data_IF_816289196617
#
_entry.id   IF_816289196617
#
_cell.length_a   1.000
_cell.length_b   1.000
_cell.length_c   1.000
_cell.angle_alpha   90.00
_cell.angle_beta   90.00
_cell.angle_gamma   90.00
#
_symmetry.space_group_name_H-M   'P 1'
#
loop_
_entity.id
_entity.type
_entity.pdbx_description
1 polymer ?
#
# COMPACT_ATOMS: atom_id res chain seq x y z
N UNK A 1 24.23 13.38 3.05
CA UNK A 1 24.43 13.89 1.98
C UNK A 1 23.76 14.16 1.04
N UNK A 2 23.03 15.28 1.51
CA UNK A 2 21.83 15.77 0.22
C UNK A 2 22.30 17.66 1.31
N UNK A 3 23.24 18.35 0.10
CA UNK A 3 23.23 19.68 0.20
C UNK A 3 23.93 19.84 -1.49
N UNK A 4 23.28 20.80 -2.00
CA UNK A 4 23.68 21.52 -3.40
C UNK A 4 22.40 20.84 -4.53
N UNK A 5 21.42 21.57 -4.75
CA UNK A 5 21.26 23.01 -5.97
C UNK A 5 20.39 23.68 -5.66
N UNK A 6 21.01 24.70 -5.71
CA UNK A 6 20.10 25.83 -5.79
C UNK A 6 20.40 26.72 -6.53
N UNK A 7 20.41 27.42 -8.10
CA UNK A 7 20.55 28.64 -8.94
C UNK A 7 21.33 28.76 -9.85
N UNK A 8 19.77 28.90 -10.61
CA UNK A 8 20.23 30.22 -11.65
C UNK A 8 19.31 30.57 -12.32
N UNK A 9 18.72 31.30 -12.69
CA UNK A 9 17.44 32.34 -13.57
C UNK A 9 18.41 31.91 -14.58
N UNK A 10 17.57 32.16 -16.14
CA UNK A 10 17.90 33.41 -16.69
C UNK A 10 16.80 33.17 -18.07
N UNK A 11 15.92 34.09 -18.15
CA UNK A 11 14.81 34.38 -19.07
C UNK A 11 15.29 34.34 -20.58
N UNK A 12 14.28 33.74 -21.63
CA UNK A 12 14.30 34.81 -22.76
C UNK A 12 13.40 34.22 -24.11
N UNK A 13 12.14 34.47 -24.11
CA UNK A 13 11.52 35.58 -25.52
C UNK A 13 10.47 34.31 -26.65
N UNK A 14 10.05 34.70 -26.69
CA UNK A 14 9.09 34.35 -27.69
C UNK A 14 9.69 35.07 -29.63
N UNK A 15 9.05 33.68 -29.76
CA UNK A 15 8.64 34.21 -31.56
C UNK A 15 7.68 33.40 -31.98
N UNK A 16 7.09 33.27 -32.87
CA UNK A 16 5.92 33.04 -33.51
C UNK A 16 6.27 32.55 -34.83
N UNK A 17 5.53 31.83 -35.81
CA UNK A 17 5.67 31.45 -37.00
C UNK A 17 4.59 30.67 -37.66
N UNK A 18 3.67 30.90 -38.32
CA UNK A 18 2.85 30.80 -39.26
C UNK A 18 3.10 30.33 -40.59
N UNK A 19 2.05 29.36 -40.72
CA UNK A 19 2.49 28.45 -42.20
C UNK A 19 2.08 27.45 -42.59
N UNK A 20 1.02 27.83 -42.71
CA UNK A 20 -0.38 27.55 -44.55
C UNK A 20 -0.19 25.17 -44.64
N UNK A 21 -1.30 25.30 -44.75
CA UNK A 21 -1.95 24.08 -45.33
C UNK A 21 -1.12 23.99 -46.83
N UNK A 22 -1.07 22.61 -46.93
CA UNK A 22 -1.12 21.57 -47.95
C UNK A 22 -2.20 20.54 -48.47
N UNK A 23 -3.39 19.92 -49.05
CA UNK A 23 -3.63 18.94 -49.15
C UNK A 23 -2.99 18.08 -49.95
N UNK A 24 -2.73 16.89 -50.54
CA UNK A 24 -2.76 15.86 -51.35
C UNK A 24 -3.28 14.61 -50.98
N UNK A 25 -4.87 14.48 -51.92
CA UNK A 25 -5.54 12.95 -52.13
C UNK A 25 -4.72 12.55 -53.13
N UNK A 26 -4.62 11.32 -52.86
CA UNK A 26 -4.03 10.54 -53.94
C UNK A 26 -5.04 8.66 -53.74
N UNK A 27 -5.42 8.56 -54.60
CA UNK A 27 -6.29 7.05 -54.36
C UNK A 27 -5.55 5.97 -54.46
N UNK A 28 -6.38 4.88 -53.68
CA UNK A 28 -7.20 3.33 -54.57
C UNK A 28 -5.91 2.51 -54.66
N UNK A 29 -5.49 1.65 -53.66
CA UNK A 29 -5.27 0.03 -54.41
C UNK A 29 -5.25 -0.74 -53.91
N UNK A 30 -6.47 -1.98 -54.15
CA UNK A 30 -7.21 -3.54 -52.94
C UNK A 30 -5.30 -4.11 -52.90
N UNK A 31 -5.33 -4.60 -52.08
CA UNK A 31 -4.48 -6.19 -51.85
C UNK A 31 -5.00 -6.67 -50.60
N UNK A 32 -5.79 -7.86 -50.52
CA UNK A 32 -5.73 -9.19 -50.47
C UNK A 32 -5.71 -8.98 -49.09
N UNK A 33 -7.25 -9.49 -48.54
CA UNK A 33 -7.71 -10.38 -47.19
C UNK A 33 -7.06 -11.58 -46.52
N UNK A 34 -6.07 -11.64 -45.97
CA UNK A 34 -5.13 -12.57 -45.08
C UNK A 34 -5.96 -12.49 -43.79
N UNK A 35 -7.04 -13.61 -43.48
CA UNK A 35 -7.64 -13.60 -42.21
C UNK A 35 -6.77 -13.54 -41.09
N UNK A 36 -7.28 -13.01 -40.14
CA UNK A 36 -6.89 -12.79 -39.01
C UNK A 36 -7.15 -13.75 -38.00
N UNK A 37 -6.49 -14.53 -37.16
CA UNK A 37 -7.23 -15.55 -36.00
C UNK A 37 -7.93 -15.03 -35.06
N UNK A 38 -9.17 -15.66 -35.38
CA UNK A 38 -10.10 -15.24 -34.10
C UNK A 38 -9.77 -14.99 -32.57
N UNK A 39 -9.93 -13.76 -32.07
CA UNK A 39 -9.30 -13.81 -30.84
C UNK A 39 -10.22 -14.94 -29.67
N UNK A 40 -9.33 -15.57 -29.30
CA UNK A 40 -10.33 -15.86 -28.20
C UNK A 40 -11.03 -15.27 -27.04
N UNK A 41 -12.34 -15.83 -27.02
CA UNK A 41 -13.01 -15.11 -25.98
C UNK A 41 -12.37 -14.67 -24.54
N UNK A 42 -12.01 -13.62 -24.40
CA UNK A 42 -11.77 -12.92 -22.86
C UNK A 42 -12.69 -13.66 -21.87
N UNK A 43 -12.32 -14.25 -20.72
CA UNK A 43 -13.17 -14.96 -19.45
C UNK A 43 -13.91 -13.65 -19.34
N UNK A 44 -15.08 -13.71 -19.65
CA UNK A 44 -16.28 -12.76 -19.04
C UNK A 44 -16.22 -12.74 -17.70
N UNK A 45 -15.64 -11.64 -17.10
CA UNK A 45 -15.41 -11.59 -15.81
C UNK A 45 -17.12 -11.08 -15.07
N UNK A 46 -17.43 -11.51 -13.88
CA UNK A 46 -18.39 -11.39 -13.34
C UNK A 46 -18.57 -10.04 -12.34
N UNK A 47 -19.24 -9.22 -12.62
CA UNK A 47 -19.13 -7.99 -11.64
C UNK A 47 -18.76 -8.40 -10.46
N UNK A 48 -18.34 -8.25 -9.29
CA UNK A 48 -18.47 -8.11 -8.19
C UNK A 48 -19.29 -7.95 -7.44
N UNK A 49 -19.92 -7.86 -6.40
CA UNK A 49 -21.18 -7.13 -5.90
C UNK A 49 -21.27 -6.81 -5.00
N UNK A 50 -21.70 -5.40 -4.41
CA UNK A 50 -21.10 -4.40 -3.27
C UNK A 50 -19.72 -4.14 -2.27
N UNK A 51 -19.79 -3.17 -2.21
CA UNK A 51 -17.60 -2.49 -1.93
C UNK A 51 -17.45 -3.47 -0.61
N UNK A 52 -16.15 -3.80 -0.60
CA UNK A 52 -16.28 -5.46 0.41
C UNK A 52 -15.33 -3.86 1.79
N UNK A 53 -16.85 -3.66 2.49
CA UNK A 53 -16.34 -3.82 3.93
C UNK A 53 -15.90 -5.69 4.64
N UNK A 54 -14.61 -5.41 5.38
CA UNK A 54 -14.83 -6.65 5.94
C UNK A 54 -15.84 -7.27 6.54
N UNK A 55 -16.67 -8.01 5.88
CA UNK A 55 -17.80 -8.73 6.59
C UNK A 55 -17.65 -9.08 8.10
N UNK A 56 -18.79 -8.96 8.88
CA UNK A 56 -18.64 -9.28 10.08
C UNK A 56 -18.72 -11.13 9.90
N UNK A 57 -17.84 -12.14 10.44
CA UNK A 57 -17.90 -13.14 10.63
C UNK A 57 -17.08 -13.65 9.54
N UNK A 58 -15.76 -12.92 9.20
CA UNK A 58 -14.96 -13.16 8.16
C UNK A 58 -13.70 -13.55 9.01
N UNK A 59 -13.28 -14.30 8.77
CA UNK A 59 -11.81 -14.67 9.23
C UNK A 59 -10.84 -13.57 9.04
N UNK A 60 -10.03 -12.81 9.88
CA UNK A 60 -8.49 -12.27 9.36
C UNK A 60 -7.37 -13.16 8.85
N UNK A 61 -7.52 -11.94 7.24
CA UNK A 61 -6.06 -12.80 6.88
C UNK A 61 -5.08 -13.06 7.39
N UNK A 62 -4.17 -13.67 7.78
CA UNK A 62 -2.63 -12.79 8.11
C UNK A 62 -1.84 -11.85 7.46
N UNK A 63 -2.55 -11.62 5.89
CA UNK A 63 -1.99 -10.77 4.98
C UNK A 63 -2.11 -9.50 5.19
N UNK A 64 -3.21 -9.46 6.28
CA UNK A 64 -3.30 -7.78 6.55
C UNK A 64 -2.26 -7.01 7.01
N UNK A 65 -1.43 -7.72 7.61
CA UNK A 65 -0.18 -7.05 8.63
C UNK A 65 1.00 -7.15 7.30
N UNK A 66 0.73 -6.51 6.42
CA UNK A 66 2.15 -6.08 5.66
C UNK A 66 3.17 -5.27 6.47
N UNK A 67 4.66 -4.91 5.83
CA UNK A 67 4.97 -3.99 5.92
C UNK A 67 6.39 -4.29 5.00
N UNK A 68 7.39 -2.93 4.57
CA UNK A 68 8.21 -3.33 3.88
C UNK A 68 9.58 -3.43 4.87
N UNK A 69 10.69 -3.90 4.46
CA UNK A 69 11.73 -3.85 5.03
C UNK A 69 12.89 -3.61 3.93
N UNK A 70 13.58 -2.23 3.87
CA UNK A 70 14.24 -1.35 2.98
C UNK A 70 15.90 -1.85 3.32
N UNK A 71 15.88 -2.14 1.49
CA UNK A 71 16.96 -3.08 0.92
C UNK A 71 17.12 -4.39 1.52
N UNK A 72 16.44 -5.34 1.97
CA UNK A 72 16.09 -6.76 2.35
C UNK A 72 17.02 -7.35 1.25
N UNK A 73 17.17 -6.98 0.31
CA UNK A 73 18.18 -7.66 -1.20
C UNK A 73 19.44 -7.88 -0.77
N UNK A 74 19.97 -7.16 0.30
CA UNK A 74 21.40 -7.14 0.74
C UNK A 74 21.40 -8.30 1.62
N UNK A 75 20.48 -9.06 1.92
CA UNK A 75 20.26 -10.18 3.11
C UNK A 75 20.81 -9.83 4.41
N UNK A 76 21.43 -8.72 4.54
CA UNK A 76 21.61 -8.51 6.39
C UNK A 76 21.00 -7.53 6.65
N UNK A 77 19.70 -7.21 6.34
CA UNK A 77 18.83 -5.72 6.78
C UNK A 77 17.81 -6.89 7.85
N UNK A 78 17.70 -6.15 8.96
CA UNK A 78 16.91 -6.97 9.85
C UNK A 78 15.93 -7.04 9.58
N UNK A 79 15.18 -8.15 9.36
CA UNK A 79 13.47 -8.54 9.56
C UNK A 79 12.70 -8.94 10.81
N UNK A 80 11.30 -8.27 10.50
CA UNK A 80 10.65 -8.84 11.35
C UNK A 80 10.35 -10.39 12.26
N UNK A 81 10.16 -10.46 13.08
CA UNK A 81 10.01 -11.93 13.35
C UNK A 81 9.03 -12.84 12.57
N UNK A 82 8.12 -12.00 12.53
CA UNK A 82 6.58 -12.12 11.37
C UNK A 82 6.21 -11.20 10.99
N UNK A 83 6.03 -11.51 9.56
CA UNK A 83 4.98 -10.72 8.65
C UNK A 83 4.08 -11.63 7.82
N UNK A 84 2.97 -10.92 7.66
CA UNK A 84 1.90 -11.43 7.18
C UNK A 84 2.07 -11.04 5.58
N UNK A 85 2.56 -10.06 5.16
CA UNK A 85 3.09 -9.64 3.31
C UNK A 85 4.65 -8.83 3.46
N UNK A 86 5.02 -9.01 2.78
CA UNK A 86 5.74 -8.30 2.20
C UNK A 86 5.86 -7.17 1.25
N UNK A 87 5.90 -6.26 1.30
CA UNK A 87 6.25 -5.25 -0.10
C UNK A 87 7.35 -4.74 -0.24
N UNK A 88 8.14 -5.33 -1.49
CA UNK A 88 9.13 -4.74 -2.33
C UNK A 88 9.47 -3.87 -2.96
N UNK A 89 9.68 -2.67 -1.78
CA UNK A 89 9.80 -0.86 -2.33
C UNK A 89 10.79 -0.50 -1.37
N UNK A 90 12.09 0.27 -2.10
CA UNK A 90 12.82 0.10 -1.34
C UNK A 90 14.00 -0.80 -0.38
N UNK A 91 13.61 -1.73 -1.20
CA UNK A 91 14.29 -2.91 -1.04
C UNK A 91 15.33 -3.42 -1.96
N UNK A 92 15.73 -3.07 -2.62
CA UNK A 92 17.55 -2.97 -3.65
C UNK A 92 16.52 -3.59 -4.63
N UNK A 93 15.66 -3.70 -4.76
CA UNK A 93 15.10 -4.13 -6.00
C UNK A 93 14.05 -3.78 -7.16
N UNK A 94 14.20 -2.38 -6.97
CA UNK A 94 13.52 -1.75 -7.89
C UNK A 94 13.93 -2.00 -9.86
N UNK A 95 13.09 -1.68 -10.60
CA UNK A 95 13.27 -2.37 -11.97
C UNK A 95 14.86 -1.76 -12.54
N UNK A 96 15.35 -0.47 -12.16
CA UNK A 96 16.38 -0.04 -12.63
C UNK A 96 17.70 -1.06 -11.70
N UNK A 97 17.61 -1.34 -10.39
CA UNK A 97 18.21 -2.21 -9.80
C UNK A 97 18.28 -3.39 -10.44
N UNK A 98 17.42 -4.11 -10.68
CA UNK A 98 17.36 -5.55 -11.20
C UNK A 98 17.58 -5.63 -12.55
N UNK A 99 17.40 -4.72 -13.50
CA UNK A 99 17.93 -4.91 -14.98
C UNK A 99 18.36 -3.28 -15.31
N UNK A 100 19.91 -3.42 -14.49
CA UNK A 100 20.45 -1.97 -14.92
C UNK A 100 20.69 -2.04 -16.71
N UNK A 101 20.68 -2.35 -17.25
CA UNK A 101 21.37 -2.83 -18.86
C UNK A 101 20.60 -3.49 -19.18
N UNK A 102 20.25 -3.22 -20.27
CA UNK A 102 19.06 -4.52 -21.21
C UNK A 102 19.78 -5.58 -21.17
N UNK A 103 18.50 -6.60 -21.05
CA UNK A 103 18.86 -8.05 -20.69
C UNK A 103 19.71 -8.38 -19.72
N UNK A 104 20.73 -7.58 -19.03
CA UNK A 104 21.69 -8.15 -17.55
C UNK A 104 20.74 -7.70 -16.52
N UNK A 105 19.75 -9.01 -16.07
CA UNK A 105 19.07 -8.99 -14.93
C UNK A 105 19.86 -9.47 -13.71
N UNK A 106 19.87 -8.74 -12.95
CA UNK A 106 20.37 -9.17 -11.18
C UNK A 106 19.83 -10.20 -10.28
N UNK A 107 19.31 -11.14 -10.87
CA UNK A 107 18.40 -12.64 -9.96
C UNK A 107 19.10 -12.53 -8.62
N UNK A 108 20.50 -12.21 -8.23
CA UNK A 108 20.79 -12.54 -7.17
C UNK A 108 20.17 -12.17 -5.91
N UNK A 109 19.95 -10.56 -6.04
CA UNK A 109 19.65 -9.52 -5.41
C UNK A 109 18.07 -10.07 -5.18
N UNK A 110 16.91 -10.38 -6.77
CA UNK A 110 15.74 -11.11 -6.32
C UNK A 110 15.72 -11.81 -5.56
N UNK A 111 16.49 -12.86 -5.85
CA UNK A 111 16.20 -14.19 -5.04
C UNK A 111 16.36 -14.17 -3.84
N UNK A 112 17.38 -13.24 -3.44
CA UNK A 112 17.69 -12.97 -1.82
C UNK A 112 17.06 -11.84 -0.68
N UNK A 113 16.36 -10.67 -2.10
CA UNK A 113 14.92 -10.47 -1.27
C UNK A 113 13.88 -10.84 -1.60
N UNK A 114 13.27 -12.40 -2.46
CA UNK A 114 12.60 -13.01 -1.88
C UNK A 114 12.58 -13.86 -1.18
N UNK A 115 13.73 -14.64 -1.38
CA UNK A 115 14.43 -15.38 0.25
C UNK A 115 13.87 -14.75 1.23
N UNK A 116 14.63 -13.77 1.78
CA UNK A 116 14.53 -13.00 3.05
C UNK A 116 12.86 -12.32 3.50
N UNK A 117 12.14 -12.58 2.32
CA UNK A 117 10.30 -12.27 2.36
C UNK A 117 10.40 -13.37 3.24
N UNK A 118 10.22 -14.30 2.33
CA UNK A 118 9.93 -15.96 2.84
C UNK A 118 10.33 -16.10 3.73
N UNK A 119 11.35 -15.86 4.19
CA UNK A 119 12.28 -16.11 6.09
C UNK A 119 11.22 -15.73 7.32
N UNK A 120 10.49 -14.11 6.90
CA UNK A 120 9.43 -13.78 7.53
C UNK A 120 8.25 -14.60 7.68
N UNK A 121 8.25 -15.67 7.22
CA UNK A 121 6.88 -16.24 6.89
C UNK A 121 5.66 -15.62 6.06
N UNK A 122 6.36 -14.11 5.36
CA UNK A 122 4.82 -13.91 4.76
C UNK A 122 4.27 -14.95 3.94
N UNK A 123 2.87 -14.14 4.02
CA UNK A 123 1.82 -15.52 2.97
C UNK A 123 1.82 -14.59 1.57
N UNK A 124 2.54 -13.61 1.27
CA UNK A 124 2.15 -12.73 -0.11
C UNK A 124 4.06 -11.68 0.02
N UNK A 125 4.32 -11.47 -0.73
CA UNK A 125 5.47 -11.16 -1.65
C UNK A 125 4.90 -9.93 -2.50
N UNK A 126 4.67 -8.77 -2.68
CA UNK A 126 4.33 -8.06 -3.74
C UNK A 126 5.84 -7.32 -4.81
N UNK A 127 5.59 -7.29 -5.55
CA UNK A 127 7.01 -6.92 -6.07
C UNK A 127 6.62 -5.49 -6.79
N UNK A 128 7.02 -4.22 -6.85
CA UNK A 128 6.28 -3.05 -7.30
C UNK A 128 7.30 -2.97 -8.52
N UNK A 129 6.66 -3.07 -9.53
CA UNK A 129 6.89 -2.54 -11.13
C UNK A 129 7.21 -1.13 -11.27
N UNK A 130 7.98 -0.06 -10.89
CA UNK A 130 8.62 1.32 -11.12
C UNK A 130 9.82 1.34 -11.70
N UNK A 131 9.98 2.73 -11.71
CA UNK A 131 11.56 3.33 -12.04
C UNK A 131 12.51 2.28 -12.82
N UNK A 132 11.83 2.93 -14.26
CA UNK A 132 12.72 2.14 -15.20
C UNK A 132 14.13 2.58 -15.37
N UNK A 133 14.80 1.64 -15.59
CA UNK A 133 16.36 2.32 -16.72
C UNK A 133 16.19 3.33 -17.60
N UNK A 134 17.03 3.95 -17.50
CA UNK A 134 17.68 4.63 -18.70
C UNK A 134 17.21 4.53 -19.73
N UNK A 135 18.01 3.13 -20.21
CA UNK A 135 17.50 2.22 -21.88
C UNK A 135 16.11 1.93 -21.71
N UNK A 136 14.91 1.66 -20.82
CA UNK A 136 13.73 1.41 -21.06
C UNK A 136 12.82 2.77 -20.64
N UNK A 137 13.06 4.24 -20.11
CA UNK A 137 12.35 5.35 -20.31
C UNK A 137 12.30 6.14 -21.21
N UNK A 138 11.17 6.49 -21.36
CA UNK A 138 10.81 7.66 -22.77
C UNK A 138 11.46 8.53 -22.83
N UNK A 139 11.92 9.32 -21.56
CA UNK A 139 12.59 10.49 -21.11
C UNK A 139 14.18 10.27 -20.24
N UNK A 140 15.18 9.37 -20.88
CA UNK A 140 16.08 8.91 -20.04
C UNK A 140 16.92 10.21 -19.13
N UNK A 141 16.70 11.59 -19.13
CA UNK A 141 16.74 12.76 -18.57
C UNK A 141 15.85 12.79 -17.23
N UNK A 142 14.74 12.37 -17.12
CA UNK A 142 13.49 12.45 -16.50
C UNK A 142 14.06 12.35 -14.59
N UNK A 143 14.73 12.85 -14.30
CA UNK A 143 15.25 12.71 -12.91
C UNK A 143 13.80 12.17 -11.68
N UNK A 144 14.30 11.22 -10.84
CA UNK A 144 13.35 10.09 -9.91
C UNK A 144 13.95 9.95 -8.55
N UNK A 145 13.27 9.68 -7.79
CA UNK A 145 13.80 8.64 -6.81
C UNK A 145 14.97 7.76 -7.04
N UNK A 146 15.31 7.23 -7.83
CA UNK A 146 16.57 6.01 -8.24
C UNK A 146 17.43 6.77 -9.19
N UNK A 147 17.19 8.56 -9.54
CA UNK A 147 18.20 9.15 -10.42
C UNK A 147 17.89 9.10 -11.57
N UNK A 148 18.15 9.63 -12.94
CA UNK A 148 17.30 9.87 -14.40
C UNK A 148 17.04 8.46 -14.67
N UNK A 149 15.85 9.08 -15.64
CA UNK A 149 15.04 8.08 -16.08
C UNK A 149 14.08 7.49 -15.67
N UNK A 150 14.15 7.47 -14.01
CA UNK A 150 13.39 6.37 -13.35
C UNK A 150 12.16 6.81 -12.83
N UNK A 151 11.71 8.72 -13.28
CA UNK A 151 10.37 8.88 -12.92
C UNK A 151 9.72 9.05 -14.17
N UNK A 152 10.06 8.46 -15.62
CA UNK A 152 9.79 8.63 -16.72
C UNK A 152 8.81 7.46 -16.93
N UNK A 153 8.22 7.60 -17.78
CA UNK A 153 7.24 6.56 -18.51
C UNK A 153 8.04 5.21 -19.02
N UNK A 154 7.60 4.25 -18.97
CA UNK A 154 8.79 3.12 -19.85
C UNK A 154 8.34 3.48 -21.15
N UNK A 155 8.65 2.18 -22.18
CA UNK A 155 8.77 1.78 -22.80
C UNK A 155 7.48 0.57 -22.49
N UNK A 156 6.69 0.51 -23.36
CA UNK A 156 5.77 -0.79 -22.89
C UNK A 156 6.26 -1.89 -23.17
N UNK A 157 6.92 -1.87 -24.27
CA UNK A 157 7.30 -3.39 -24.25
C UNK A 157 8.74 -3.91 -23.52
N UNK A 158 9.51 -3.00 -22.80
CA UNK A 158 10.59 -3.17 -22.43
C UNK A 158 9.84 -3.40 -20.92
N UNK A 159 8.58 -2.69 -20.35
CA UNK A 159 8.01 -2.80 -19.42
C UNK A 159 7.51 -4.30 -19.04
N UNK A 160 6.48 -4.82 -20.31
CA UNK A 160 6.16 -6.42 -20.54
C UNK A 160 7.19 -7.03 -20.33
N UNK A 161 8.24 -7.19 -20.82
CA UNK A 161 9.82 -7.91 -21.15
C UNK A 161 10.19 -8.53 -19.79
N UNK A 162 10.44 -7.19 -18.86
CA UNK A 162 10.85 -7.60 -17.23
C UNK A 162 9.82 -8.00 -16.56
N UNK A 163 8.36 -7.89 -16.68
CA UNK A 163 7.19 -8.52 -15.86
C UNK A 163 7.43 -9.74 -16.14
N UNK A 164 7.28 -10.24 -17.51
CA UNK A 164 7.16 -11.72 -18.20
C UNK A 164 8.32 -12.53 -17.13
N UNK A 165 9.55 -11.44 -17.61
CA UNK A 165 11.08 -12.28 -17.02
C UNK A 165 10.84 -12.92 -15.61
N UNK A 166 10.50 -11.67 -14.19
CA UNK A 166 10.15 -12.13 -13.32
C UNK A 166 8.89 -12.81 -12.59
N UNK A 167 8.12 -12.78 -13.68
CA UNK A 167 6.57 -13.43 -12.83
C UNK A 167 6.69 -15.12 -13.37
N UNK A 168 7.87 -15.32 -14.41
CA UNK A 168 7.81 -16.60 -14.87
C UNK A 168 9.11 -17.15 -14.19
N UNK A 169 10.24 -16.34 -13.27
CA UNK A 169 11.27 -17.34 -12.37
C UNK A 169 10.52 -16.85 -11.09
N UNK A 170 9.41 -16.03 -10.29
CA UNK A 170 8.68 -16.17 -9.26
C UNK A 170 7.55 -16.85 -9.25
N UNK A 171 7.30 -17.54 -9.70
CA UNK A 171 5.56 -17.74 -10.54
C UNK A 171 5.65 -18.93 -9.17
N UNK A 172 4.27 -18.29 -8.17
CA UNK A 172 4.16 -18.52 -6.98
C UNK A 172 4.74 -18.54 -5.73
N UNK A 173 5.86 -17.45 -5.90
CA UNK A 173 6.32 -16.84 -4.94
C UNK A 173 6.67 -15.47 -4.89
N UNK A 174 6.36 -14.83 -5.66
CA UNK A 174 5.97 -13.35 -5.82
C UNK A 174 4.45 -13.67 -6.36
N UNK A 175 3.57 -12.93 -5.78
CA UNK A 175 2.21 -13.34 -5.41
C UNK A 175 1.20 -12.46 -5.86
N UNK A 176 2.27 -11.28 -5.73
CA UNK A 176 1.19 -9.71 -6.42
C UNK A 176 2.48 -8.84 -7.01
N UNK A 177 1.70 -8.38 -8.35
CA UNK A 177 2.84 -7.08 -8.79
C UNK A 177 1.70 -6.16 -9.17
N UNK A 178 3.06 -4.53 -8.23
CA UNK A 178 1.99 -3.10 -8.17
C UNK A 178 2.64 -2.49 -9.22
N UNK A 179 1.63 -2.12 -10.15
CA UNK A 179 1.96 -1.56 -11.67
C UNK A 179 2.93 -0.20 -11.18
N UNK A 180 2.97 0.39 -10.73
CA UNK A 180 3.79 1.68 -9.96
C UNK A 180 3.61 2.12 -8.53
N UNK A 181 4.42 3.00 -7.92
CA UNK A 181 4.40 3.65 -6.85
C UNK A 181 3.59 5.13 -6.95
N UNK A 182 3.35 5.36 -6.50
CA UNK A 182 2.43 6.78 -6.20
C UNK A 182 2.95 7.48 -7.53
N UNK A 183 1.75 7.18 -8.58
CA UNK A 183 1.99 7.38 -9.90
C UNK A 183 1.39 9.25 -10.28
N UNK A 184 1.13 9.18 -9.76
CA UNK A 184 0.25 10.96 -9.00
C UNK A 184 1.36 11.94 -8.69
N UNK A 185 2.66 11.29 -8.38
CA UNK A 185 3.80 12.39 -7.99
C UNK A 185 4.55 12.30 -8.77
N UNK A 186 5.40 13.73 -9.34
CA UNK A 186 6.15 14.27 -10.38
C UNK A 186 7.59 12.85 -10.20
N UNK A 187 7.95 13.03 -8.97
CA UNK A 187 9.71 12.09 -8.49
C UNK A 187 9.31 10.59 -9.10
N UNK A 188 8.10 10.43 -9.13
CA UNK A 188 7.84 8.66 -9.07
C UNK A 188 7.12 8.67 -11.17
N UNK A 189 6.72 9.77 -11.33
CA UNK A 189 6.04 9.31 -12.79
C UNK A 189 5.80 10.64 -13.21
N UNK A 190 6.90 11.07 -13.97
CA UNK A 190 6.62 12.36 -14.68
C UNK A 190 6.26 12.67 -16.32
N UNK A 191 5.60 13.48 -16.72
CA UNK A 191 5.26 13.70 -18.40
C UNK A 191 4.13 12.42 -18.58
N UNK A 192 3.77 11.61 -17.94
CA UNK A 192 2.75 10.10 -17.95
C UNK A 192 1.50 10.97 -17.63
N UNK A 193 0.01 10.07 -18.10
CA UNK A 193 -1.24 10.95 -17.64
C UNK A 193 -1.94 9.31 -16.89
N UNK A 194 -2.75 9.70 -16.33
CA UNK A 194 -3.93 8.74 -15.69
C UNK A 194 -4.04 7.87 -16.69
N UNK A 195 -4.54 8.44 -17.58
CA UNK A 195 -5.13 7.18 -18.82
C UNK A 195 -3.62 6.94 -19.59
N UNK A 196 -2.86 6.75 -19.79
CA UNK A 196 -1.46 6.16 -20.46
C UNK A 196 -1.50 5.23 -18.75
N UNK A 197 -1.34 5.24 -17.82
CA UNK A 197 -1.13 4.59 -16.53
C UNK A 197 -1.90 3.55 -17.24
N UNK A 198 -3.22 3.77 -17.25
CA UNK A 198 -4.69 2.83 -17.08
C UNK A 198 -4.18 1.67 -17.95
N UNK A 199 -3.85 2.20 -19.35
CA UNK A 199 -3.20 1.42 -20.94
C UNK A 199 -1.82 0.31 -20.38
N UNK A 200 -1.46 1.32 -19.74
CA UNK A 200 -0.13 0.14 -18.90
C UNK A 200 -0.61 -1.07 -17.97
N UNK A 201 -1.36 -0.54 -17.28
CA UNK A 201 -1.87 -1.26 -16.24
C UNK A 201 -2.69 -2.17 -16.78
N UNK A 202 -3.71 -2.13 -18.04
CA UNK A 202 -4.49 -3.06 -18.81
C UNK A 202 -3.47 -4.20 -19.45
N UNK A 203 -2.50 -3.96 -19.78
CA UNK A 203 -1.62 -4.63 -20.93
C UNK A 203 -0.86 -5.29 -19.74
N UNK A 204 -0.20 -4.78 -18.51
CA UNK A 204 0.53 -5.39 -17.58
C UNK A 204 -0.43 -6.94 -17.02
N UNK A 205 -1.53 -6.35 -17.01
CA UNK A 205 -2.80 -7.40 -16.39
C UNK A 205 -2.78 -8.35 -17.54
N UNK A 206 -3.02 -8.66 -18.58
CA UNK A 206 -3.10 -9.72 -19.31
C UNK A 206 -1.94 -10.32 -19.70
N UNK A 207 -1.06 -9.77 -19.55
CA UNK A 207 0.49 -10.28 -19.65
C UNK A 207 0.79 -11.08 -18.30
N UNK A 208 0.65 -10.69 -16.85
CA UNK A 208 1.01 -11.17 -15.93
C UNK A 208 -0.28 -12.95 -15.98
N UNK A 209 -1.58 -12.13 -16.13
CA UNK A 209 -2.93 -13.84 -16.26
C UNK A 209 -2.18 -14.96 -16.99
N UNK A 210 -1.60 -13.99 -18.37
CA UNK A 210 -1.19 -15.29 -19.17
C UNK A 210 0.13 -16.09 -18.85
N UNK A 211 0.99 -15.94 -17.62
CA UNK A 211 2.01 -15.95 -17.08
C UNK A 211 1.47 -16.72 -16.04
N UNK A 212 0.86 -16.14 -14.56
CA UNK A 212 0.92 -16.84 -13.17
C UNK A 212 -0.85 -16.14 -13.29
N UNK A 213 -1.89 -16.90 -13.88
CA UNK A 213 -3.34 -16.53 -13.24
C UNK A 213 -3.40 -16.58 -11.75
N UNK A 214 -2.95 -17.02 -11.23
CA UNK A 214 -3.25 -17.13 -9.32
C UNK A 214 -2.33 -15.28 -8.59
N UNK A 215 -1.77 -15.00 -9.31
CA UNK A 215 -1.09 -13.69 -9.41
C UNK A 215 -1.76 -12.57 -9.26
N UNK A 216 -1.76 -11.84 -8.40
CA UNK A 216 -2.53 -10.30 -8.18
C UNK A 216 -2.04 -9.21 -8.90
N UNK A 217 -2.39 -8.57 -10.07
CA UNK A 217 -2.12 -7.17 -10.22
C UNK A 217 -3.17 -6.22 -9.44
N UNK A 218 -1.97 -5.28 -9.07
CA UNK A 218 -2.42 -4.50 -8.18
C UNK A 218 -1.64 -3.25 -8.58
N UNK A 219 -2.91 -2.32 -8.90
CA UNK A 219 -2.97 -1.02 -9.44
C UNK A 219 -1.71 -0.17 -9.08
N UNK A 220 -1.87 0.61 -9.79
CA UNK A 220 -0.52 2.13 -9.38
C UNK A 220 -0.86 2.62 -8.19
N UNK A 221 -0.33 2.71 -6.79
CA UNK A 221 -0.79 3.26 -5.50
C UNK A 221 -0.59 5.10 -6.07
N UNK A 222 -1.52 5.16 -5.19
CA UNK A 222 -1.44 7.26 -5.45
C UNK A 222 -1.52 7.56 -4.13
N UNK A 223 -0.74 8.24 -3.20
CA UNK A 223 -1.12 9.10 -2.26
C UNK A 223 -2.35 10.17 -2.27
N UNK A 224 -3.24 10.38 -1.68
CA UNK A 224 -4.55 10.52 -1.34
C UNK A 224 -4.40 11.97 -0.62
N UNK A 225 -3.38 11.94 0.43
CA UNK A 225 -3.37 13.35 1.11
C UNK A 225 -3.32 14.50 0.92
N UNK A 226 -2.89 14.83 -0.79
CA UNK A 226 -2.95 15.98 -1.23
C UNK A 226 -3.74 16.10 -2.15
N UNK A 227 -4.24 17.64 -2.17
CA UNK A 227 -5.63 18.29 -2.72
C UNK A 227 -5.02 18.68 -4.39
N UNK A 228 -6.12 19.00 -5.11
CA UNK A 228 -6.01 19.60 -6.52
C UNK A 228 -5.39 18.34 -7.33
N UNK A 229 -4.43 18.77 -8.45
CA UNK A 229 -3.97 18.11 -9.37
C UNK A 229 -3.38 16.16 -8.78
N UNK A 230 -2.81 16.20 -7.64
CA UNK A 230 -2.76 14.73 -7.17
C UNK A 230 -3.99 14.09 -6.90
N UNK A 231 -4.79 14.39 -6.62
CA UNK A 231 -6.17 14.15 -6.24
C UNK A 231 -7.11 13.50 -7.63
N UNK A 232 -6.93 14.86 -8.27
CA UNK A 232 -7.36 14.74 -9.66
C UNK A 232 -7.42 13.01 -10.17
N UNK A 233 -5.90 13.21 -10.63
CA UNK A 233 -5.17 12.49 -11.21
C UNK A 233 -5.75 10.86 -10.62
N UNK A 234 -5.86 10.50 -9.39
CA UNK A 234 -6.59 9.35 -9.27
C UNK A 234 -7.75 9.19 -9.48
N UNK A 235 -8.81 10.21 -9.36
CA UNK A 235 -10.03 10.29 -9.88
C UNK A 235 -10.16 9.76 -11.59
N UNK A 236 -8.98 10.57 -12.16
CA UNK A 236 -9.11 10.45 -13.97
C UNK A 236 -8.61 8.82 -13.86
N UNK A 237 -7.57 7.86 -12.74
CA UNK A 237 -7.07 6.95 -13.07
C UNK A 237 -7.76 5.98 -13.22
N UNK A 238 -8.74 6.15 -12.10
CA UNK A 238 -10.28 5.53 -11.40
C UNK A 238 -11.23 5.14 -12.61
N UNK A 239 -11.25 5.72 -13.23
CA UNK A 239 -11.98 6.54 -14.17
C UNK A 239 -11.72 5.68 -15.94
N UNK A 240 -10.56 5.94 -15.85
CA UNK A 240 -9.48 4.94 -17.21
C UNK A 240 -9.34 3.68 -16.75
N UNK A 241 -8.91 3.15 -15.67
CA UNK A 241 -9.56 1.63 -15.23
C UNK A 241 -11.36 1.08 -15.34
N UNK A 242 -11.71 1.77 -15.34
CA UNK A 242 -13.28 1.49 -15.15
C UNK A 242 -13.61 1.48 -16.82
N UNK A 243 -13.42 2.19 -17.59
CA UNK A 243 -14.05 2.15 -19.18
C UNK A 243 -13.18 1.06 -19.56
N UNK A 244 -11.93 0.34 -18.94
CA UNK A 244 -11.77 -0.92 -19.01
C UNK A 244 -11.82 -2.45 -18.64
N UNK A 245 -12.95 -2.28 -17.92
CA UNK A 245 -13.78 -3.63 -17.28
C UNK A 245 -12.46 -3.84 -15.83
N UNK A 246 -11.79 -2.48 -15.25
CA UNK A 246 -11.18 -2.98 -14.19
C UNK A 246 -10.00 -3.95 -14.76
N UNK A 247 -8.91 -3.44 -15.18
CA UNK A 247 -7.72 -4.50 -15.23
C UNK A 247 -7.27 -4.90 -14.55
N UNK A 248 -7.83 -5.02 -13.09
CA UNK A 248 -6.97 -5.27 -11.66
C UNK A 248 -7.72 -6.03 -10.72
N UNK A 249 -6.38 -6.49 -9.83
CA UNK A 249 -7.37 -7.37 -8.69
C UNK A 249 -7.61 -6.86 -7.91
N UNK A 250 -6.70 -5.70 -7.80
CA UNK A 250 -6.61 -4.77 -6.16
C UNK A 250 -6.19 -4.02 -6.60
N UNK A 251 -7.26 -2.79 -6.20
CA UNK A 251 -6.46 -0.91 -5.94
C UNK A 251 -5.77 -0.64 -5.43
N UNK A 252 -4.63 0.28 -5.03
CA UNK A 252 -3.77 0.48 -4.15
C UNK A 252 -4.02 2.02 -3.49
N UNK A 253 -3.46 2.63 -2.55
CA UNK A 253 -3.69 3.56 -1.90
C UNK A 253 -2.36 4.03 -0.81
N UNK A 254 -1.63 4.81 -0.39
CA UNK A 254 -0.69 5.49 0.70
C UNK A 254 -1.93 6.17 1.40
N UNK A 255 -2.37 6.00 2.87
CA UNK A 255 -2.85 6.59 3.51
C UNK A 255 -1.69 7.40 4.75
N UNK A 256 -0.91 7.86 4.54
CA UNK A 256 -0.40 8.95 5.47
C UNK A 256 -1.13 9.73 6.28
N UNK A 257 -1.33 9.98 6.96
CA UNK A 257 -1.41 11.25 7.92
C UNK A 257 -0.18 12.53 8.06
N UNK A 258 -1.19 13.20 8.40
CA UNK A 258 0.19 14.89 8.03
C UNK A 258 0.29 14.73 9.59
N UNK A 259 1.77 15.23 10.00
CA UNK A 259 2.36 15.71 10.95
C UNK A 259 2.36 15.10 12.14
N UNK A 260 1.45 15.73 13.00
CA UNK A 260 1.01 15.35 14.32
C UNK A 260 -0.53 14.13 14.17
N UNK A 261 -0.65 13.97 13.48
CA UNK A 261 -2.26 13.74 13.00
C UNK A 261 -2.31 12.19 13.24
N UNK A 262 -3.18 11.54 13.89
CA UNK A 262 -3.29 10.13 14.29
C UNK A 262 -4.13 9.48 13.44
N UNK A 263 -4.06 7.90 13.90
CA UNK A 263 -4.69 6.81 13.12
C UNK A 263 -5.94 7.22 12.39
N UNK A 264 -6.73 7.86 13.66
CA UNK A 264 -8.12 8.20 12.74
C UNK A 264 -8.50 8.87 11.61
N UNK A 265 -7.15 9.73 11.14
CA UNK A 265 -7.29 10.45 10.33
C UNK A 265 -7.59 9.59 8.79
N UNK A 266 -6.53 8.51 8.99
CA UNK A 266 -6.68 8.07 7.86
C UNK A 266 -8.10 6.98 7.16
N UNK A 267 -9.49 7.25 8.29
CA UNK A 267 -10.44 6.76 8.16
C UNK A 267 -10.97 8.21 7.02
N UNK A 268 -10.85 9.41 6.91
CA UNK A 268 -11.42 10.40 6.45
C UNK A 268 -10.88 10.48 5.10
N UNK A 269 -9.59 10.08 4.83
CA UNK A 269 -9.06 9.58 3.60
C UNK A 269 -9.96 8.52 2.75
N UNK A 270 -10.36 7.18 3.55
CA UNK A 270 -10.74 6.19 3.42
C UNK A 270 -12.29 6.74 2.78
N UNK A 271 -13.06 7.71 3.73
CA UNK A 271 -14.54 8.01 3.50
C UNK A 271 -14.47 8.77 1.88
N UNK A 272 -13.03 9.70 1.60
CA UNK A 272 -13.28 10.28 0.55
C UNK A 272 -13.00 9.79 -0.33
N UNK A 273 -12.45 8.59 -0.82
CA UNK A 273 -12.50 8.02 -2.03
C UNK A 273 -13.50 7.34 -2.41
N UNK A 274 -14.05 6.67 -1.55
CA UNK A 274 -15.37 5.46 -1.37
C UNK A 274 -16.15 5.97 -2.07
N UNK A 275 -16.87 7.06 -2.39
CA UNK A 275 -17.93 7.63 -3.47
C UNK A 275 -16.86 7.24 -4.46
N UNK A 276 -15.88 7.80 -4.88
CA UNK A 276 -15.47 7.67 -6.07
C UNK A 276 -15.43 6.10 -7.05
N UNK A 277 -15.39 5.24 -6.10
CA UNK A 277 -14.85 3.61 -6.16
C UNK A 277 -16.78 3.33 -6.41
N UNK A 278 -17.39 3.33 -5.54
CA UNK A 278 -19.36 3.21 -5.76
C UNK A 278 -19.44 3.87 -6.78
N UNK A 279 -18.69 4.64 -7.24
CA UNK A 279 -19.86 5.71 -8.68
C UNK A 279 -19.17 5.13 -9.77
N UNK A 280 -18.12 4.14 -9.85
CA UNK A 280 -17.88 3.14 -10.78
C UNK A 280 -17.69 2.41 -10.92
N UNK A 281 -18.32 1.48 -9.80
CA UNK A 281 -18.77 0.35 -9.64
C UNK A 281 -17.49 -1.02 -9.65
N UNK A 282 -16.82 -0.59 -8.74
CA UNK A 282 -15.32 -0.74 -7.96
C UNK A 282 -15.82 -1.93 -6.38
N UNK A 283 -15.81 -3.15 -7.04
CA UNK A 283 -16.36 -3.52 -5.72
C UNK A 283 -15.08 -4.58 -5.05
N UNK A 284 -14.01 -4.46 -5.60
CA UNK A 284 -12.74 -5.74 -5.30
C UNK A 284 -11.83 -4.81 -4.10
N UNK A 285 -10.75 -5.68 -3.77
CA UNK A 285 -10.18 -5.07 -2.48
C UNK A 285 -9.56 -4.10 -2.76
N UNK A 286 -9.06 -3.35 -1.65
CA UNK A 286 -8.27 -1.91 -1.39
C UNK A 286 -7.32 -2.02 -0.65
N UNK A 287 -5.88 -1.90 -1.13
CA UNK A 287 -5.02 -1.99 -0.14
C UNK A 287 -3.86 -0.70 0.55
N UNK A 288 -3.86 -0.62 1.32
CA UNK A 288 -2.93 0.63 2.15
C UNK A 288 -1.30 -0.05 1.67
N UNK A 289 -0.75 0.56 0.74
CA UNK A 289 0.21 -0.11 0.47
C UNK A 289 1.61 0.61 0.80
N UNK A 290 1.07 1.74 1.34
CA UNK A 290 2.12 2.28 2.23
C UNK A 290 1.96 3.09 3.86
N UNK A 291 2.08 3.56 4.44
CA UNK A 291 1.83 4.28 5.66
C UNK A 291 2.91 4.05 7.04
N UNK A 292 2.88 5.46 7.70
CA UNK A 292 3.26 5.62 8.45
C UNK A 292 3.29 6.68 9.22
N UNK A 293 3.69 7.80 10.21
CA UNK A 293 2.82 8.71 10.77
C UNK A 293 4.39 9.84 10.42
N UNK A 294 4.11 10.91 11.08
CA UNK A 294 4.89 12.47 11.22
C UNK A 294 5.72 13.14 9.75
N UNK A 295 4.96 12.75 8.68
CA UNK A 295 5.20 13.07 7.71
C UNK A 295 4.51 14.04 7.12
N UNK A 296 5.32 15.31 6.60
CA UNK A 296 5.01 16.36 6.26
C UNK A 296 4.47 16.70 4.90
N UNK A 297 3.97 17.05 4.33
CA UNK A 297 3.54 17.76 3.47
C UNK A 297 4.18 17.84 2.73
N UNK A 298 5.25 19.20 2.76
CA UNK A 298 6.30 19.45 2.47
C UNK A 298 7.33 18.67 2.99
N UNK A 299 8.17 18.21 1.78
CA UNK A 299 9.60 17.82 1.66
C UNK A 299 10.89 18.67 2.40
N UNK A 300 10.66 19.77 2.52
CA UNK A 300 11.54 20.70 2.73
C UNK A 300 11.28 20.69 4.59
N UNK A 301 10.53 20.59 5.24
CA UNK A 301 9.99 20.37 6.65
C UNK A 301 10.60 19.33 6.88
N UNK A 302 11.50 19.29 8.19
CA UNK A 302 11.64 18.20 9.11
C UNK A 302 10.15 17.29 9.72
N UNK A 303 10.46 15.99 9.13
CA UNK A 303 9.90 14.81 9.87
C UNK A 303 9.17 15.32 11.50
N UNK A 304 7.87 14.94 11.73
CA UNK A 304 7.40 14.49 13.26
C UNK A 304 7.80 13.31 14.20
N UNK A 305 8.62 13.64 14.79
CA UNK A 305 8.68 12.51 15.84
C UNK A 305 7.77 12.12 16.56
N UNK A 306 6.67 10.88 16.35
CA UNK A 306 5.93 10.53 17.11
C UNK A 306 6.28 9.96 18.75
N UNK A 307 6.00 10.04 19.77
CA UNK A 307 6.78 9.74 20.70
C UNK A 307 6.21 8.33 20.94
N UNK A 308 7.07 6.92 21.53
CA UNK A 308 6.28 5.57 21.44
C UNK A 308 5.77 5.24 22.65
N UNK A 309 5.10 6.38 23.36
CA UNK A 309 3.95 6.13 24.31
C UNK A 309 2.74 6.24 23.05
N UNK A 310 2.62 7.22 22.61
CA UNK A 310 1.64 7.04 21.16
C UNK A 310 1.85 6.43 20.05
N UNK A 311 3.29 5.97 19.75
CA UNK A 311 3.19 5.25 18.55
C UNK A 311 2.58 3.86 17.99
N UNK A 312 3.38 3.22 19.59
CA UNK A 312 2.43 1.82 20.02
C UNK A 312 1.09 1.76 19.49
N UNK A 313 0.00 2.63 20.28
CA UNK A 313 -1.30 2.46 20.07
C UNK A 313 -1.76 3.36 18.39
N UNK A 314 -0.91 3.63 17.89
CA UNK A 314 -1.40 4.54 16.33
C UNK A 314 -0.81 2.82 15.42
N UNK A 315 0.27 2.33 15.92
CA UNK A 315 0.47 1.18 15.53
C UNK A 315 -0.35 -0.33 15.27
N UNK A 316 -1.19 -0.29 16.19
CA UNK A 316 -1.43 -0.96 16.53
C UNK A 316 -3.29 -0.95 15.81
N UNK A 317 -3.69 0.50 16.01
CA UNK A 317 -5.02 1.27 15.39
C UNK A 317 -4.88 1.01 14.07
N UNK A 318 -3.68 0.97 13.18
CA UNK A 318 -3.62 0.93 11.99
C UNK A 318 -4.16 -0.29 11.11
N UNK A 319 -3.80 -1.46 11.80
CA UNK A 319 -4.67 -2.79 11.80
C UNK A 319 -5.80 -2.87 12.23
N UNK A 320 -6.71 -2.27 12.92
CA UNK A 320 -7.48 -2.48 13.58
C UNK A 320 -8.85 -1.76 13.02
N UNK A 321 -8.24 -0.30 12.62
CA UNK A 321 -8.57 0.79 11.82
C UNK A 321 -9.40 0.58 10.75
N UNK A 322 -8.08 -0.50 9.90
CA UNK A 322 -8.55 -0.62 8.64
C UNK A 322 -9.18 -2.18 8.19
N UNK A 323 -9.17 -2.76 9.10
CA UNK A 323 -10.74 -4.31 8.96
C UNK A 323 -11.69 -3.43 9.43
N UNK A 324 -12.08 -2.69 9.79
CA UNK A 324 -13.37 -1.72 10.42
C UNK A 324 -13.76 -0.83 9.12
N UNK A 325 -12.50 0.23 8.18
CA UNK A 325 -12.90 0.57 7.28
C UNK A 325 -12.72 -0.13 5.62
N UNK A 326 -12.89 -1.67 6.06
CA UNK A 326 -12.58 -2.50 5.20
C UNK A 326 -11.36 -2.30 4.15
N UNK A 327 -10.08 -2.27 4.46
CA UNK A 327 -8.72 -2.63 4.03
C UNK A 327 -8.59 -3.72 4.54
N UNK A 328 -7.70 -4.42 2.88
CA UNK A 328 -8.03 -6.12 3.11
C UNK A 328 -6.69 -5.97 3.45
N UNK A 329 -5.20 -5.37 3.04
CA UNK A 329 -4.07 -5.02 3.71
C UNK A 329 -3.39 -3.74 3.47
N UNK A 330 -2.44 -3.54 4.97
CA UNK A 330 -1.83 -2.04 5.48
C UNK A 330 -0.38 -2.74 4.93
N UNK A 331 0.74 -2.01 4.72
CA UNK A 331 2.01 -2.00 4.41
C UNK A 331 2.76 -1.27 5.39
N UNK A 332 3.08 -1.45 6.29
CA UNK A 332 3.94 -0.36 7.19
C UNK A 332 5.03 0.08 6.77
N UNK A 333 5.58 1.47 6.41
CA UNK A 333 6.72 2.11 5.68
C UNK A 333 7.50 2.63 6.88
N UNK A 334 8.45 1.95 7.79
CA UNK A 334 8.52 0.60 6.99
C UNK A 334 9.55 -0.01 8.57
N UNK A 335 9.62 -1.35 9.10
CA UNK A 335 10.48 -2.19 9.66
C UNK A 335 11.54 -1.40 10.22
N UNK A 336 12.48 -1.07 9.21
CA UNK A 336 14.04 -0.81 9.88
C UNK A 336 14.69 0.04 9.10
N UNK A 337 13.67 1.50 9.05
CA UNK A 337 14.53 2.70 8.57
C UNK A 337 13.48 3.86 9.42
N UNK A 338 14.32 5.39 9.62
CA UNK A 338 13.50 6.16 10.26
C UNK A 338 13.40 7.46 9.40
N UNK A 339 12.80 7.00 8.11
CA UNK A 339 12.63 8.33 7.36
C UNK A 339 10.93 8.72 7.97
N UNK A 340 10.81 8.40 8.57
CA UNK A 340 9.38 8.77 9.27
C UNK A 340 8.80 9.23 10.39
N UNK A 341 7.99 9.35 11.49
CA UNK A 341 7.90 9.69 12.73
C UNK A 341 7.72 8.98 13.85
N UNK A 342 7.39 7.35 12.81
CA UNK A 342 7.65 6.21 14.15
C UNK A 342 8.39 5.00 13.14
N UNK A 343 9.49 4.39 14.41
CA UNK A 343 10.43 3.71 14.19
C UNK A 343 10.03 2.14 14.84
N UNK A 344 10.14 0.97 14.07
CA UNK A 344 10.20 -0.27 14.64
C UNK A 344 11.26 -0.94 14.93
N UNK A 345 12.19 -0.50 14.27
CA UNK A 345 13.21 -0.69 15.50
C UNK A 345 14.14 0.79 16.39
N UNK A 346 14.91 0.60 17.20
CA UNK A 346 15.40 1.60 17.38
C UNK A 346 16.93 2.03 16.73
N UNK A 347 16.47 2.93 15.90
CA UNK A 347 18.11 3.21 14.93
C UNK A 347 19.31 2.96 15.28
N UNK A 348 19.93 3.17 16.96
CA UNK A 348 21.15 3.13 17.50
C UNK A 348 21.30 1.86 18.02
N UNK A 349 20.31 0.96 18.51
CA UNK A 349 20.57 -0.42 19.04
C UNK A 349 19.84 -1.76 18.15
N UNK A 350 18.86 -0.95 16.98
CA UNK A 350 18.58 -2.32 15.98
C UNK A 350 17.20 -3.06 16.98
N UNK A 351 17.20 -2.89 18.30
CA UNK A 351 16.04 -3.65 19.04
C UNK A 351 14.83 -3.12 18.36
N UNK A 352 13.91 -4.06 18.88
CA UNK A 352 12.72 -3.65 18.44
C UNK A 352 11.80 -2.74 19.63
N UNK A 353 11.31 -1.86 19.29
CA UNK A 353 10.25 -0.37 20.12
C UNK A 353 9.16 -0.93 20.67
N UNK A 354 8.76 -0.37 21.16
CA UNK A 354 7.14 -0.40 21.81
C UNK A 354 6.23 -0.21 20.73
N UNK A 355 6.56 0.61 19.43
CA UNK A 355 5.73 0.32 18.22
C UNK A 355 5.66 -0.51 17.01
N UNK A 356 7.32 -1.35 17.43
CA UNK A 356 7.62 -2.69 16.45
C UNK A 356 7.09 -3.67 17.61
N UNK A 357 6.54 -3.88 19.04
CA UNK A 357 6.43 -4.73 19.53
C UNK A 357 4.92 -4.57 19.33
N UNK A 358 4.14 -3.49 19.64
CA UNK A 358 2.73 -3.36 18.50
C UNK A 358 2.56 -4.18 17.77
N UNK A 359 2.95 -4.09 16.88
CA UNK A 359 2.69 -4.51 15.70
C UNK A 359 2.98 -6.21 15.47
N UNK A 360 3.50 -6.98 16.03
CA UNK A 360 4.13 -8.11 16.16
C UNK A 360 2.68 -8.69 17.46
N UNK A 361 2.32 -7.91 18.23
CA UNK A 361 1.48 -8.37 19.46
C UNK A 361 -0.22 -8.20 18.65
N UNK A 362 -0.25 -6.98 17.81
CA UNK A 362 -1.41 -7.02 17.44
C UNK A 362 -1.83 -8.26 16.28
N UNK A 363 -1.14 -8.75 15.50
CA UNK A 363 -0.94 -10.14 14.47
C UNK A 363 -1.08 -11.63 15.54
N UNK A 364 -0.77 -11.50 16.71
CA UNK A 364 -1.05 -12.39 17.54
C UNK A 364 -2.71 -12.46 18.51
N UNK A 365 -3.13 -11.03 18.20
CA UNK A 365 -4.67 -10.68 18.65
C UNK A 365 -5.23 -11.15 17.48
N UNK A 366 -4.81 -11.34 16.43
CA UNK A 366 -5.73 -11.91 15.54
C UNK A 366 -5.41 -13.11 14.70
N UNK A 367 -4.48 -13.76 15.50
CA UNK A 367 -4.35 -14.97 14.76
C UNK A 367 -5.16 -16.36 15.31
N UNK A 368 -5.87 -16.74 13.56
CA UNK A 368 -7.71 -17.49 13.91
C UNK A 368 -8.34 -16.93 14.07
N UNK A 369 -8.36 -15.49 14.42
CA UNK A 369 -9.50 -14.61 14.84
C UNK A 369 -10.43 -14.62 13.56
N UNK A 370 -11.85 -14.17 13.83
CA UNK A 370 -13.07 -14.11 13.24
C UNK A 370 -13.55 -12.44 13.43
N UNK A 371 -13.36 -11.38 12.37
CA UNK A 371 -14.12 -10.00 12.80
C UNK A 371 -15.21 -10.34 13.21
N UNK A 372 -15.52 -9.78 13.79
CA UNK A 372 -17.43 -9.66 14.09
C UNK A 372 -17.42 -7.95 14.11
N UNK A 373 -16.77 -6.89 13.91
CA UNK A 373 -17.02 -5.30 13.46
C UNK A 373 -16.57 -4.50 14.91
N UNK A 374 -16.92 -3.36 14.62
CA UNK A 374 -16.47 -2.70 15.41
C UNK A 374 -18.12 -1.98 16.11
N UNK A 375 -17.98 -1.39 17.45
CA UNK A 375 -19.64 -0.47 17.63
C UNK A 375 -18.65 0.93 18.47
N UNK A 376 -19.02 2.12 18.24
CA UNK A 376 -18.51 3.46 18.42
C UNK A 376 -18.01 4.19 17.24
N UNK A 377 -17.53 5.21 17.16
CA UNK A 377 -16.83 6.03 16.62
C UNK A 377 -15.28 5.49 16.28
N UNK A 378 -15.52 5.23 15.05
CA UNK A 378 -13.75 4.83 14.23
C UNK A 378 -12.98 6.47 13.92
N UNK A 379 -13.47 7.22 14.34
CA UNK A 379 -13.42 8.30 13.50
C UNK A 379 -13.37 9.30 14.44
N UNK A 380 -12.31 9.92 15.30
CA UNK A 380 -12.65 11.23 15.57
C UNK A 380 -10.67 11.73 15.22
N UNK A 381 -11.00 12.56 14.12
CA UNK A 381 -9.92 12.92 13.44
C UNK A 381 -9.14 14.16 14.42
N UNK A 382 -9.76 14.85 15.66
CA UNK A 382 -9.34 15.60 16.43
C UNK A 382 -8.99 15.20 17.66
N UNK A 383 -9.27 14.00 18.00
CA UNK A 383 -8.31 13.06 18.61
C UNK A 383 -9.30 13.79 20.61
N UNK A 384 -10.43 14.74 20.64
CA UNK A 384 -10.79 15.11 21.12
C UNK A 384 -12.00 14.59 22.08
N UNK A 385 -12.71 13.77 21.25
CA UNK A 385 -14.29 13.29 21.87
C UNK A 385 -14.14 12.38 23.00
N UNK A 386 -13.10 11.96 23.25
CA UNK A 386 -13.23 10.56 24.58
C UNK A 386 -14.35 9.85 24.49
N UNK A 387 -14.31 9.85 23.28
CA UNK A 387 -15.67 8.36 22.85
C UNK A 387 -14.74 7.21 22.32
N UNK A 388 -14.88 5.83 22.93
CA UNK A 388 -14.94 4.85 22.96
C UNK A 388 -15.28 3.80 21.97
N UNK A 389 -14.35 2.74 21.12
CA UNK A 389 -14.60 2.05 20.35
C UNK A 389 -14.33 0.74 21.03
N UNK A 390 -15.46 -0.36 20.54
CA UNK A 390 -15.41 -1.84 20.72
C UNK A 390 -15.17 -2.42 19.27
N UNK A 391 -13.94 -3.05 18.72
CA UNK A 391 -14.58 -4.14 18.07
C UNK A 391 -14.11 -5.66 19.00
N UNK A 392 -15.03 -6.23 17.92
CA UNK A 392 -15.25 -7.43 18.62
C UNK A 392 -14.52 -8.54 17.57
N UNK A 393 -13.68 -9.65 18.18
CA UNK A 393 -13.33 -10.92 17.62
C UNK A 393 -13.37 -12.22 18.49
N UNK A 394 -14.11 -13.67 17.26
CA UNK A 394 -14.16 -14.73 17.84
C UNK A 394 -12.89 -15.96 17.23
N UNK A 395 -12.49 -16.57 18.06
CA UNK A 395 -11.39 -17.27 17.83
C UNK A 395 -12.47 -18.86 17.27
N UNK A 396 -11.30 -19.62 16.74
CA UNK A 396 -12.44 -20.99 16.25
C UNK A 396 -12.66 -21.73 17.25
N UNK A 397 -12.12 -21.87 18.45
CA UNK A 397 -12.26 -22.58 19.46
C UNK A 397 -13.84 -21.93 20.19
N UNK A 398 -14.47 -20.67 19.53
CA UNK A 398 -15.48 -20.26 20.29
C UNK A 398 -15.32 -19.54 21.22
N UNK A 399 -14.23 -18.87 21.82
CA UNK A 399 -13.56 -17.91 22.79
C UNK A 399 -13.98 -16.76 21.71
N UNK A 400 -14.48 -15.39 22.43
CA UNK A 400 -14.43 -14.06 22.37
C UNK A 400 -13.45 -13.61 22.61
N UNK A 401 -13.15 -12.42 22.22
CA UNK A 401 -12.52 -11.26 22.57
C UNK A 401 -13.37 -9.81 21.99
N UNK A 402 -12.94 -9.04 23.24
CA UNK A 402 -12.89 -7.21 22.48
C UNK A 402 -11.69 -6.59 22.79
N UNK A 403 -11.44 -5.81 21.85
CA UNK A 403 -11.15 -4.83 21.63
C UNK A 403 -10.92 -3.48 21.84
N UNK A 404 -10.66 -2.57 22.82
CA UNK A 404 -11.18 -1.78 22.83
C UNK A 404 -9.82 -0.57 23.28
N UNK A 405 -10.58 0.74 22.85
CA UNK A 405 -9.48 2.33 22.73
C UNK A 405 -10.54 3.52 22.68
N UNK A 406 -9.97 4.45 23.12
CA UNK A 406 -10.89 5.89 23.34
C UNK A 406 -10.25 6.54 22.09
N UNK A 407 -10.45 8.10 21.61
CA UNK A 407 -10.43 8.93 20.57
C UNK A 407 -9.68 10.07 21.64
N UNK A 408 -9.38 10.34 22.80
CA UNK A 408 -9.03 11.25 23.33
C UNK A 408 -7.85 10.39 24.53
N UNK A 409 -8.30 11.54 25.52
CA UNK A 409 -7.59 11.12 26.66
C UNK A 409 -7.94 9.65 27.34
N UNK A 410 -7.49 9.17 28.62
CA UNK A 410 -7.72 8.18 29.09
C UNK A 410 -9.05 8.06 29.73
N UNK A 411 -9.77 6.92 29.44
CA UNK A 411 -11.28 7.07 30.31
C UNK A 411 -11.45 5.76 30.97
N UNK A 412 -12.31 5.56 31.79
CA UNK A 412 -13.09 4.34 32.17
C UNK A 412 -14.77 3.47 31.64
N UNK A 413 -14.23 2.10 30.93
CA UNK A 413 -15.42 1.40 30.68
C UNK A 413 -15.92 0.41 31.83
N UNK A 414 -17.51 -0.21 31.77
CA UNK A 414 -17.64 -1.55 32.46
C UNK A 414 -16.79 -1.86 32.18
N UNK A 415 -15.95 -3.01 32.94
CA UNK A 415 -15.29 -4.20 32.64
C UNK A 415 -16.79 -5.47 31.58
N UNK A 416 -16.52 -6.01 30.83
CA UNK A 416 -16.94 -7.13 30.12
C UNK A 416 -16.83 -8.29 31.16
N UNK A 417 -18.38 -8.61 31.12
CA UNK A 417 -18.77 -8.88 32.42
C UNK A 417 -18.18 -10.86 32.45
N UNK A 418 -17.69 -10.96 31.21
CA UNK A 418 -16.99 -12.82 31.23
C UNK A 418 -15.54 -12.30 30.95
N UNK A 419 -15.10 -11.05 31.65
CA UNK A 419 -13.25 -11.21 31.25
C UNK A 419 -13.26 -11.74 31.86
N UNK A 420 -11.69 -12.43 31.17
CA UNK A 420 -10.99 -13.24 32.58
C UNK A 420 -9.12 -12.51 32.25
N UNK A 421 -9.41 -12.12 31.28
CA UNK A 421 -8.01 -11.75 30.84
C UNK A 421 -7.89 -10.16 29.91
N UNK A 422 -6.83 -9.49 30.40
CA UNK A 422 -6.71 -8.24 29.94
C UNK A 422 -5.16 -8.08 29.25
N UNK A 423 -4.79 -7.97 27.98
CA UNK A 423 -3.99 -7.67 27.21
C UNK A 423 -3.42 -6.72 26.52
N UNK A 424 -2.18 -6.11 27.33
CA UNK A 424 -1.29 -4.97 26.65
C UNK A 424 -0.82 -5.01 25.55
N UNK A 425 -0.16 -3.63 24.49
CA UNK A 425 0.33 -3.92 23.39
C UNK A 425 1.91 -4.74 23.48
N UNK A 426 2.35 -4.33 24.48
CA UNK A 426 3.90 -4.99 25.30
C UNK A 426 3.50 -6.47 25.07
N UNK A 427 2.24 -6.87 24.95
CA UNK A 427 2.48 -8.66 25.27
C UNK A 427 2.18 -9.30 26.80
N UNK A 428 1.87 -8.19 27.50
CA UNK A 428 1.41 -8.23 29.17
C UNK A 428 0.06 -8.88 28.93
N UNK A 429 -0.43 -9.73 30.14
CA UNK A 429 -1.19 -10.02 30.19
C UNK A 429 -1.93 -10.31 31.38
N UNK A 430 -3.23 -9.78 32.33
CA UNK A 430 -3.11 -9.61 33.43
C UNK A 430 -4.60 -9.61 34.08
N UNK A 431 -4.93 -10.57 35.12
CA UNK A 431 -6.27 -10.73 34.98
C UNK A 431 -7.10 -9.64 34.87
N UNK A 432 -8.61 -9.57 35.11
CA UNK A 432 -9.07 -8.25 35.56
C UNK A 432 -9.03 -7.70 36.89
N UNK A 433 -9.22 -6.97 37.41
CA UNK A 433 -9.71 -6.00 38.72
C UNK A 433 -10.42 -5.25 38.52
N UNK A 434 -11.29 -5.59 39.53
CA UNK A 434 -12.60 -4.64 39.79
C UNK A 434 -13.75 -4.86 38.42
N UNK A 435 -14.80 -3.95 38.47
CA UNK A 435 -15.81 -3.51 37.44
C UNK A 435 -15.66 -2.89 36.16
N UNK A 436 -14.10 -1.99 37.03
CA UNK A 436 -14.10 -0.51 35.49
C UNK A 436 -12.77 -1.44 34.76
N UNK A 437 -12.60 -1.05 33.59
CA UNK A 437 -11.57 -0.58 33.15
C UNK A 437 -10.93 0.52 32.72
N UNK A 438 -9.53 1.12 32.46
CA UNK A 438 -8.83 2.05 32.03
C UNK A 438 -8.66 1.40 30.58
N UNK A 439 -9.22 2.74 29.57
CA UNK A 439 -9.02 2.51 28.54
C UNK A 439 -8.71 3.74 27.68
N UNK A 440 -7.31 4.09 27.29
CA UNK A 440 -6.41 5.17 26.58
C UNK A 440 -6.89 5.03 24.90
N UNK A 441 -5.93 5.72 24.12
CA UNK A 441 -5.36 5.64 22.86
C UNK A 441 -5.04 4.58 22.70
N UNK A 442 -4.07 3.82 23.60
CA UNK A 442 -3.59 2.84 22.76
C UNK A 442 -4.58 1.50 23.15
N UNK A 443 -5.37 0.49 21.88
CA UNK A 443 -6.17 -0.33 21.64
C UNK A 443 -5.48 -1.77 23.16
N UNK A 444 -6.30 -2.09 24.12
CA UNK A 444 -6.34 -3.07 24.75
C UNK A 444 -7.02 -4.28 24.21
N UNK A 445 -6.62 -5.71 24.73
CA UNK A 445 -7.42 -6.65 24.46
C UNK A 445 -8.22 -7.53 25.33
N UNK A 446 -9.24 -7.27 26.12
CA UNK A 446 -10.06 -8.32 26.72
C UNK A 446 -10.41 -9.88 26.11
N UNK A 447 -10.09 -10.62 27.42
CA UNK A 447 -10.16 -12.16 26.41
C UNK A 447 -11.59 -12.44 27.23
N UNK A 448 -12.54 -13.07 26.89
CA UNK A 448 -13.59 -13.29 27.61
C UNK A 448 -13.48 -14.54 27.72
N UNK A 449 -14.44 -15.38 28.91
CA UNK A 449 -14.40 -16.75 29.41
C UNK A 449 -15.24 -17.58 28.40
N UNK A 450 -14.77 -18.68 27.96
CA UNK A 450 -15.59 -19.93 27.29
C UNK A 450 -16.99 -19.60 27.88
N UNK A 451 -17.99 -20.00 27.03
CA UNK A 451 -19.36 -19.57 27.13
C UNK A 451 -19.50 -21.19 28.10
#
# INVERSE_FOLDING_TARGET
MFKQVLGSRLAATASALVGVLLLAACTTADADSVGAPAASPSPTRTAPTEPAFVPTGTKVDPRLFGTHVLQIARGNAPIPAHAGAIRLWDSGVAWRQVEPKQGQINWAAMDQAVSSAEQTGARQVVWVMGSPPKWAAKDPTASGLYGDGTSSPPSTKAYLNILTKVASRYKGRITAYQVWNEANIKIFYRGGSAEAMAKLTDRAYSTLKAIDPAAQLVGASTTVRRDGPVKDWYEDYLAALAKRDWPVDVLSVHLYPIADQGAGTRAAYIRMIRPWLKKRGWTGPVWDTEVNYGDRRDFAKQIVIVPQARAAGWVARTYIDSLALGIDQVFWYSWNDHLLGIDQLDPRTGWVTPAGQAYLTVQEWFKGAWWQGCTGELVDPTGKSGATTTCKIQYGTGQKARILFSHGGATTVAMPRSAHQICQLDGSCVPPTGDRLAVGSAPVLVRLAAP
#
